data_IF_294734199059
#
_entry.id   IF_294734199059
#
_cell.length_a   1.000
_cell.length_b   1.000
_cell.length_c   1.000
_cell.angle_alpha   90.00
_cell.angle_beta   90.00
_cell.angle_gamma   90.00
#
_symmetry.space_group_name_H-M   'P 1'
#
loop_
_entity.id
_entity.type
_entity.pdbx_description
1 polymer ?
#
# COMPACT_ATOMS: atom_id res chain seq x y z
N UNK A 1 53.42 18.16 -4.20
CA UNK A 1 53.76 18.57 -2.77
C UNK A 1 52.48 18.78 -2.28
N UNK A 2 52.23 18.67 -1.10
CA UNK A 2 50.57 19.87 -0.17
C UNK A 2 51.15 20.57 -0.08
N UNK A 3 50.60 21.33 0.10
CA UNK A 3 50.73 23.00 0.73
C UNK A 3 51.65 22.81 2.40
N UNK A 4 50.87 21.53 3.07
CA UNK A 4 51.17 21.55 4.45
C UNK A 4 52.58 21.11 4.11
N UNK A 5 53.23 20.31 3.27
CA UNK A 5 54.16 19.39 3.12
C UNK A 5 55.34 20.66 2.88
N UNK A 6 55.00 21.40 2.08
CA UNK A 6 55.90 22.93 1.78
C UNK A 6 55.96 24.22 2.71
N UNK A 7 54.90 24.11 3.40
CA UNK A 7 55.05 24.73 4.77
C UNK A 7 56.34 24.15 6.12
N UNK A 8 56.46 22.97 6.24
CA UNK A 8 57.09 21.93 7.11
C UNK A 8 58.55 22.20 6.58
N UNK A 9 58.54 21.85 5.11
CA UNK A 9 59.72 22.42 4.26
C UNK A 9 60.30 23.42 4.77
N UNK A 10 59.38 24.45 4.51
CA UNK A 10 59.79 26.01 5.30
C UNK A 10 60.32 26.40 6.36
N UNK A 11 59.74 25.88 7.36
CA UNK A 11 59.57 25.52 9.02
C UNK A 11 61.41 25.04 8.94
N UNK A 12 61.55 24.03 8.65
CA UNK A 12 62.64 23.12 8.94
C UNK A 12 63.80 23.99 8.41
N UNK A 13 63.78 24.44 7.12
CA UNK A 13 64.77 25.35 6.09
C UNK A 13 64.89 26.63 7.28
N UNK A 14 63.93 26.97 8.37
CA UNK A 14 63.95 28.45 9.12
C UNK A 14 64.69 27.80 10.16
N UNK A 15 64.14 26.53 10.88
CA UNK A 15 65.31 25.75 11.93
C UNK A 15 66.35 25.25 12.01
N UNK A 16 66.74 24.81 10.87
CA UNK A 16 68.20 24.33 10.28
C UNK A 16 69.28 25.54 10.55
N UNK A 17 68.37 26.31 9.86
CA UNK A 17 69.47 27.78 9.49
C UNK A 17 70.68 28.04 10.81
N UNK A 18 71.87 28.84 10.04
CA UNK A 18 72.83 29.02 10.89
C UNK A 18 72.68 30.11 11.89
N UNK A 19 72.65 30.08 13.17
CA UNK A 19 72.19 31.37 13.95
C UNK A 19 73.12 32.51 14.12
N UNK A 20 73.14 33.61 13.83
CA UNK A 20 73.83 34.88 13.87
C UNK A 20 74.27 35.28 15.36
N UNK A 21 75.73 35.32 15.47
CA UNK A 21 76.02 35.73 17.32
C UNK A 21 75.51 37.22 17.48
N UNK A 22 74.69 37.03 18.95
CA UNK A 22 74.41 38.21 19.36
C UNK A 22 73.22 38.85 19.06
N UNK A 23 72.25 38.11 17.84
CA UNK A 23 71.52 38.83 17.34
C UNK A 23 70.21 37.85 17.64
N UNK A 24 68.80 38.00 17.24
CA UNK A 24 67.83 36.96 17.35
C UNK A 24 67.43 36.39 15.26
N UNK A 25 68.65 36.81 14.49
CA UNK A 25 68.72 36.79 13.43
C UNK A 25 68.97 34.92 12.78
N UNK A 26 68.48 34.36 12.30
CA UNK A 26 69.12 33.11 11.31
C UNK A 26 69.55 33.53 9.77
N UNK A 27 70.60 32.89 9.47
CA UNK A 27 70.87 32.80 8.10
C UNK A 27 70.50 31.64 7.05
N UNK A 28 69.91 32.20 6.34
CA UNK A 28 69.07 31.36 5.15
C UNK A 28 69.44 31.51 3.95
N UNK A 29 69.23 30.70 3.12
CA UNK A 29 69.84 30.50 1.80
C UNK A 29 68.10 31.46 0.86
N UNK A 30 68.55 32.64 0.23
CA UNK A 30 67.48 33.22 -0.52
C UNK A 30 66.54 32.38 -1.58
N UNK A 31 67.54 31.77 -2.06
CA UNK A 31 67.25 31.30 -3.29
C UNK A 31 65.88 30.05 -2.98
N UNK A 32 66.65 29.52 -2.11
CA UNK A 32 65.99 28.09 -1.91
C UNK A 32 64.42 28.35 -0.98
N UNK A 33 64.29 29.79 0.04
CA UNK A 33 63.06 29.77 0.15
C UNK A 33 61.90 30.67 -0.78
N UNK A 34 62.57 31.02 -2.10
CA UNK A 34 61.73 32.00 -2.97
C UNK A 34 61.44 30.27 -3.69
N UNK A 35 62.54 29.69 -4.28
CA UNK A 35 61.68 28.15 -4.82
C UNK A 35 60.43 27.81 -4.14
N UNK A 36 60.29 27.60 -2.56
CA UNK A 36 59.35 27.17 -1.74
C UNK A 36 58.38 28.01 -2.08
N UNK A 37 58.56 28.97 -1.73
CA UNK A 37 57.32 29.98 -1.84
C UNK A 37 56.66 29.79 -3.19
N UNK A 38 57.26 30.41 -4.10
CA UNK A 38 56.56 29.82 -5.69
C UNK A 38 55.83 28.67 -6.15
N UNK A 39 56.67 27.38 -5.32
CA UNK A 39 55.77 26.10 -5.32
C UNK A 39 54.28 26.09 -4.50
N UNK A 40 54.42 26.69 -2.99
CA UNK A 40 53.41 27.00 -2.48
C UNK A 40 52.45 27.92 -3.29
N UNK A 41 53.01 28.99 -4.42
CA UNK A 41 51.88 29.88 -4.99
C UNK A 41 51.40 29.13 -6.13
N UNK A 42 52.39 28.42 -6.79
CA UNK A 42 51.72 27.40 -7.85
C UNK A 42 50.53 26.07 -7.68
N UNK A 43 51.07 25.84 -6.14
CA UNK A 43 49.62 24.72 -5.88
C UNK A 43 48.56 25.54 -5.53
N UNK A 44 48.46 26.35 -4.50
CA UNK A 44 46.93 27.32 -3.54
C UNK A 44 46.01 27.23 -4.01
N UNK A 45 46.55 27.44 -5.59
CA UNK A 45 44.93 28.37 -6.69
C UNK A 45 44.32 26.66 -6.57
N UNK A 46 45.27 25.62 -6.69
CA UNK A 46 44.37 24.56 -7.80
C UNK A 46 43.95 23.61 -6.34
N UNK A 47 44.56 23.66 -5.36
CA UNK A 47 43.83 23.01 -3.77
C UNK A 47 42.42 23.89 -3.49
N UNK A 48 42.56 25.04 -3.58
CA UNK A 48 41.39 25.74 -3.14
C UNK A 48 40.31 25.68 -4.26
N UNK A 49 40.59 25.45 -5.32
CA UNK A 49 39.54 24.93 -6.58
C UNK A 49 39.02 23.76 -6.18
N UNK A 50 40.03 22.56 -5.90
CA UNK A 50 39.51 21.35 -5.87
C UNK A 50 38.40 21.32 -4.40
N UNK A 51 38.83 21.77 -3.16
CA UNK A 51 38.22 21.79 -2.21
C UNK A 51 36.94 22.81 -2.03
N UNK A 52 36.96 23.73 -2.91
CA UNK A 52 34.97 24.27 -3.40
C UNK A 52 34.42 23.62 -4.34
N UNK A 53 34.95 22.19 -5.22
CA UNK A 53 34.76 21.88 -6.11
C UNK A 53 33.88 20.85 -5.41
N UNK A 54 34.83 20.45 -4.38
CA UNK A 54 34.35 19.28 -3.56
C UNK A 54 32.87 19.50 -2.79
N UNK A 55 32.94 20.49 -2.03
CA UNK A 55 31.74 21.31 -1.54
C UNK A 55 30.36 21.62 -2.63
N UNK A 56 30.92 21.74 -3.41
CA UNK A 56 29.81 22.10 -4.22
C UNK A 56 29.11 20.62 -5.09
N UNK A 57 29.85 19.87 -5.61
CA UNK A 57 29.82 18.08 -5.83
C UNK A 57 28.67 17.48 -4.79
N UNK A 58 29.46 17.86 -3.20
CA UNK A 58 28.70 17.53 -1.64
C UNK A 58 27.19 17.89 -1.74
N UNK A 59 27.09 19.53 -2.14
CA UNK A 59 25.66 19.78 -1.78
C UNK A 59 24.71 19.54 -3.28
N UNK A 60 25.63 19.32 -4.30
CA UNK A 60 24.54 19.11 -5.43
C UNK A 60 24.06 17.33 -5.65
N UNK A 61 24.87 16.29 -4.55
CA UNK A 61 24.50 14.83 -4.09
C UNK A 61 23.91 14.95 -2.83
N UNK A 62 23.60 15.72 -2.25
CA UNK A 62 22.80 16.28 -1.05
C UNK A 62 21.33 16.59 -1.88
N UNK A 63 20.92 17.58 -2.35
CA UNK A 63 20.11 17.77 -3.28
C UNK A 63 19.34 16.86 -3.80
N UNK A 64 19.90 16.20 -5.10
CA UNK A 64 19.56 15.05 -5.58
C UNK A 64 19.08 14.05 -4.66
N UNK A 65 20.32 13.44 -3.45
CA UNK A 65 19.51 12.59 -2.17
C UNK A 65 17.89 13.52 -1.46
N UNK A 66 17.82 14.60 -1.30
CA UNK A 66 16.70 14.87 -0.88
C UNK A 66 15.67 14.88 -1.45
N UNK A 67 15.77 15.13 -3.35
CA UNK A 67 14.24 15.08 -3.85
C UNK A 67 14.55 13.84 -4.30
N UNK A 68 15.23 13.18 -4.81
CA UNK A 68 14.57 11.35 -4.32
C UNK A 68 13.77 10.74 -3.25
N UNK A 69 14.49 11.08 -1.87
CA UNK A 69 13.56 10.65 -0.99
C UNK A 69 12.42 11.09 -0.71
N UNK A 70 11.97 12.53 -1.16
CA UNK A 70 10.72 13.24 -1.71
C UNK A 70 9.78 12.60 -2.14
N UNK A 71 10.42 11.70 -3.60
CA UNK A 71 9.83 11.56 -4.99
C UNK A 71 9.30 10.16 -4.34
N UNK A 72 10.26 9.31 -3.32
CA UNK A 72 10.26 7.99 -2.88
C UNK A 72 8.73 8.00 -2.05
N UNK A 73 9.12 9.02 -0.97
CA UNK A 73 7.79 8.88 0.17
C UNK A 73 6.53 9.51 -0.58
N UNK A 74 5.97 10.21 -1.85
CA UNK A 74 4.98 11.01 -2.57
C UNK A 74 4.45 9.54 -2.99
N UNK A 75 5.32 8.60 -3.66
CA UNK A 75 5.18 7.40 -4.43
C UNK A 75 4.60 6.13 -3.58
N UNK A 76 5.08 6.34 -2.31
CA UNK A 76 4.60 5.62 -1.08
C UNK A 76 3.12 5.78 -0.55
N UNK A 77 3.46 7.09 -0.51
CA UNK A 77 1.95 7.44 0.11
C UNK A 77 0.92 7.43 -1.08
N UNK A 78 0.97 7.88 -2.03
CA UNK A 78 0.28 7.30 -3.13
C UNK A 78 -0.22 5.60 -3.33
N UNK A 79 0.75 4.85 -3.05
CA UNK A 79 0.27 3.96 -2.97
C UNK A 79 -0.31 3.07 -2.00
N UNK A 80 0.01 3.57 -0.89
CA UNK A 80 -1.12 3.60 0.35
C UNK A 80 -2.00 3.62 0.19
N UNK A 81 -2.17 4.96 -0.18
CA UNK A 81 -3.81 5.27 -1.00
C UNK A 81 -4.48 4.68 -1.81
N UNK A 82 -4.06 4.09 -2.54
CA UNK A 82 -4.91 3.14 -3.84
C UNK A 82 -5.06 1.88 -2.49
N UNK A 83 -4.42 1.34 -1.98
CA UNK A 83 -4.79 0.09 -1.59
C UNK A 83 -5.67 0.40 -0.72
N UNK A 84 -5.26 1.22 0.68
CA UNK A 84 -6.55 1.29 1.32
C UNK A 84 -8.10 1.49 0.47
N UNK A 85 -8.06 2.41 -0.19
CA UNK A 85 -8.99 2.43 -1.36
C UNK A 85 -9.59 1.01 -1.99
N UNK A 86 -8.63 0.26 -2.41
CA UNK A 86 -9.10 -0.52 -3.04
C UNK A 86 -9.78 -2.02 -1.89
N UNK A 87 -8.89 -1.90 -0.48
CA UNK A 87 -9.45 -2.76 0.30
C UNK A 87 -10.70 -2.26 0.87
N UNK A 88 -11.28 -1.09 0.79
CA UNK A 88 -12.19 -0.43 1.09
C UNK A 88 -13.27 -0.66 0.48
N UNK A 89 -12.98 -1.16 -0.94
CA UNK A 89 -14.28 -1.02 -2.20
C UNK A 89 -14.30 -2.85 -1.98
N UNK A 90 -13.38 -3.49 -1.89
CA UNK A 90 -13.70 -5.28 -1.60
C UNK A 90 -14.24 -5.64 -0.36
N UNK A 91 -14.15 -4.75 0.60
CA UNK A 91 -14.74 -4.46 2.10
C UNK A 91 -16.27 -4.40 1.77
N UNK A 92 -16.81 -3.44 1.55
CA UNK A 92 -18.03 -2.97 0.63
C UNK A 92 -18.42 -3.95 -0.14
N UNK A 93 -17.80 -4.77 -1.25
CA UNK A 93 -18.32 -5.33 -2.04
C UNK A 93 -18.40 -6.76 -1.61
N UNK A 94 -17.77 -7.28 -0.18
CA UNK A 94 -18.14 -8.40 0.03
C UNK A 94 -19.60 -8.18 1.52
N UNK A 95 -19.45 -7.35 1.87
CA UNK A 95 -20.78 -7.03 2.50
C UNK A 95 -22.02 -6.90 1.74
N UNK A 96 -21.96 -6.17 0.62
CA UNK A 96 -23.43 -6.05 0.00
C UNK A 96 -22.97 -7.15 -0.61
N UNK A 97 -22.64 -8.55 -1.19
CA UNK A 97 -22.43 -10.05 -1.27
C UNK A 97 -23.01 -10.54 -0.61
N UNK A 98 -22.49 -10.73 1.11
CA UNK A 98 -23.63 -11.33 1.99
C UNK A 98 -24.58 -10.82 1.96
N UNK A 99 -25.19 -9.39 2.17
CA UNK A 99 -26.75 -8.92 2.16
C UNK A 99 -27.71 -9.77 1.16
N UNK A 100 -26.96 -9.67 -0.07
CA UNK A 100 -27.64 -10.03 -1.24
C UNK A 100 -27.77 -11.86 -1.24
N UNK A 101 -26.73 -12.40 -0.52
CA UNK A 101 -27.19 -14.12 -0.47
C UNK A 101 -28.28 -14.34 0.97
N UNK A 102 -28.05 -13.01 1.93
CA UNK A 102 -29.03 -13.18 3.12
C UNK A 102 -30.56 -13.14 2.26
N UNK A 103 -30.86 -12.20 1.99
CA UNK A 103 -32.09 -11.51 0.97
C UNK A 103 -32.74 -13.01 0.32
N UNK A 104 -31.44 -13.47 -0.62
CA UNK A 104 -32.10 -14.08 -1.51
C UNK A 104 -32.39 -15.65 -0.70
N UNK A 105 -31.67 -16.19 0.29
CA UNK A 105 -32.25 -17.32 1.30
C UNK A 105 -33.32 -16.52 2.24
N UNK A 106 -33.60 -15.29 2.63
CA UNK A 106 -35.15 -15.38 2.99
C UNK A 106 -35.93 -15.64 2.55
N UNK A 107 -36.02 -14.89 1.07
CA UNK A 107 -37.18 -14.81 0.19
C UNK A 107 -37.21 -16.42 -0.86
N UNK A 108 -35.92 -17.00 -0.84
CA UNK A 108 -36.05 -18.91 -1.24
C UNK A 108 -37.08 -19.58 0.02
N UNK A 109 -36.93 -19.19 1.65
CA UNK A 109 -37.82 -19.97 2.52
C UNK A 109 -39.28 -19.10 2.54
N UNK A 110 -39.51 -17.96 2.23
CA UNK A 110 -40.91 -17.38 1.98
C UNK A 110 -41.66 -17.89 1.09
N UNK A 111 -41.07 -18.13 0.13
CA UNK A 111 -41.69 -18.97 -1.68
C UNK A 111 -41.65 -20.29 -1.60
N UNK A 112 -40.96 -21.25 -0.66
CA UNK A 112 -40.96 -22.32 -0.39
C UNK A 112 -42.44 -22.46 0.63
N UNK A 113 -42.22 -21.84 1.98
CA UNK A 113 -43.46 -22.27 2.57
C UNK A 113 -44.62 -21.63 1.92
N UNK A 114 -44.90 -20.43 1.59
CA UNK A 114 -46.08 -20.01 0.28
C UNK A 114 -46.55 -21.15 -0.39
N UNK A 115 -45.27 -21.67 -0.92
CA UNK A 115 -46.21 -22.99 -2.23
C UNK A 115 -45.97 -24.28 -1.58
N UNK A 116 -45.69 -24.28 -0.18
CA UNK A 116 -46.27 -25.45 0.24
C UNK A 116 -47.44 -25.61 1.43
N UNK A 117 -47.85 -23.76 1.84
CA UNK A 117 -49.12 -23.34 1.99
C UNK A 117 -50.67 -23.53 1.11
N UNK A 118 -50.04 -23.03 -0.03
CA UNK A 118 -50.83 -23.06 -1.10
C UNK A 118 -50.71 -24.53 -1.43
N UNK A 119 -49.95 -25.65 -1.68
CA UNK A 119 -50.40 -27.04 -2.21
C UNK A 119 -51.13 -27.71 -0.96
N UNK A 120 -51.30 -27.54 0.23
CA UNK A 120 -51.99 -27.76 1.13
C UNK A 120 -53.00 -27.20 1.34
N UNK A 121 -53.41 -25.90 0.72
CA UNK A 121 -54.86 -25.38 0.98
C UNK A 121 -55.96 -26.37 -1.07
N UNK A 122 -54.83 -26.32 -1.75
CA UNK A 122 -55.62 -26.95 -2.70
C UNK A 122 -55.70 -28.66 -2.80
N UNK A 123 -55.32 -29.28 -2.21
CA UNK A 123 -55.08 -30.59 -1.73
C UNK A 123 -56.57 -30.39 -0.68
N UNK A 124 -56.62 -29.93 0.57
CA UNK A 124 -57.45 -29.94 1.09
C UNK A 124 -59.03 -29.88 0.31
N UNK A 125 -59.22 -28.56 -1.03
CA UNK A 125 -59.84 -28.05 -1.38
C UNK A 125 -60.57 -29.42 -2.68
N UNK A 126 -59.47 -30.40 -3.22
CA UNK A 126 -59.73 -31.27 -3.84
C UNK A 126 -59.90 -32.65 -3.13
N UNK A 127 -59.99 -33.15 -1.66
CA UNK A 127 -60.41 -33.92 -0.70
C UNK A 127 -61.85 -33.73 -0.41
N UNK A 128 -62.46 -32.30 -0.49
CA UNK A 128 -63.75 -32.22 0.03
C UNK A 128 -64.55 -32.24 -1.29
N UNK A 129 -63.67 -32.38 -2.45
CA UNK A 129 -65.03 -32.17 -4.11
C UNK A 129 -64.84 -33.67 -3.92
N UNK A 130 -63.56 -34.64 -3.82
CA UNK A 130 -63.60 -35.86 -3.64
C UNK A 130 -64.75 -37.00 -2.98
N UNK A 131 -64.58 -36.19 -1.90
CA UNK A 131 -65.95 -36.48 -0.97
C UNK A 131 -67.35 -36.64 -1.41
N UNK A 132 -67.70 -35.29 -1.63
CA UNK A 132 -68.78 -34.73 -2.32
C UNK A 132 -68.93 -36.01 -3.59
N UNK A 133 -68.16 -35.72 -4.31
CA UNK A 133 -68.41 -37.16 -5.21
C UNK A 133 -68.44 -38.67 -4.99
N UNK A 134 -67.66 -39.45 -4.06
CA UNK A 134 -67.55 -40.11 -3.43
C UNK A 134 -68.93 -40.48 -2.83
N UNK A 135 -69.37 -39.89 -2.34
CA UNK A 135 -70.95 -39.82 -1.55
C UNK A 135 -72.01 -39.79 -2.67
N UNK A 136 -71.81 -38.93 -3.48
CA UNK A 136 -72.71 -39.21 -5.01
C UNK A 136 -72.94 -40.68 -5.70
N UNK A 137 -71.59 -40.99 -5.77
CA UNK A 137 -71.84 -42.39 -6.31
C UNK A 137 -72.09 -43.38 -5.30
N UNK A 138 -72.08 -43.80 -3.75
CA UNK A 138 -72.54 -44.04 -2.76
C UNK A 138 -74.21 -44.13 -2.88
N UNK A 139 -74.48 -43.04 -3.17
CA UNK A 139 -75.97 -42.82 -3.17
C UNK A 139 -76.50 -43.54 -4.13
N UNK A 140 -75.41 -43.04 -5.64
CA UNK A 140 -75.85 -44.03 -6.85
C UNK A 140 -75.95 -45.33 -6.46
N UNK A 141 -75.05 -45.78 -6.24
CA UNK A 141 -75.13 -47.49 -5.51
C UNK A 141 -75.74 -48.05 -4.79
N UNK A 142 -76.20 -47.67 -3.82
CA UNK A 142 -77.32 -48.05 -3.04
C UNK A 142 -79.10 -48.05 -3.65
N UNK A 143 -79.33 -47.11 -4.57
CA UNK A 143 -80.33 -47.03 -5.51
C UNK A 143 -80.61 -48.26 -5.96
N UNK A 144 -79.22 -48.57 -6.72
CA UNK A 144 -79.37 -49.60 -8.06
C UNK A 144 -79.07 -51.06 -7.56
N UNK A 145 -78.47 -50.84 -5.66
CA UNK A 145 -78.94 -52.46 -4.99
C UNK A 145 -80.47 -52.76 -4.02
N UNK A 146 -81.27 -51.83 -5.09
CA UNK A 146 -82.31 -52.06 -3.93
C UNK A 146 -82.64 -51.69 -3.03
N UNK A 147 -81.67 -50.86 -1.98
CA UNK A 147 -81.57 -50.85 -0.59
C UNK A 147 -82.62 -49.32 -0.02
N UNK A 148 -83.09 -49.22 -1.37
CA UNK A 148 -83.68 -47.50 -0.95
C UNK A 148 -85.73 -48.29 -1.55
N UNK A 149 -85.99 -49.16 -1.23
CA UNK A 149 -87.52 -49.44 -0.87
C UNK A 149 -87.67 -50.00 0.56
N UNK A 150 -88.96 -49.55 1.11
CA UNK A 150 -90.04 -49.11 1.16
C UNK A 150 -90.74 -48.10 2.48
N UNK A 151 -91.40 -46.97 2.63
CA UNK A 151 -92.07 -46.74 3.32
C UNK A 151 -93.52 -47.77 2.72
N UNK A 152 -93.87 -48.81 3.67
CA UNK A 152 -94.98 -49.68 3.76
C UNK A 152 -96.48 -48.70 4.56
N UNK A 153 -97.25 -48.44 3.47
CA UNK A 153 -98.55 -48.38 3.64
C UNK A 153 -99.48 -47.85 3.13
#
# INVERSE_FOLDING_TARGET
MDIVALVDKLEDLVAEGKKVPLTSSVMINEEKVFEIIDEIRASFPDEIKQARWIVKERQEMLDEAEKEATRIQDEAQKKAESMAAETEIARLAEEQASQTVEEAQAKEREIRLGAEDYADEMLANLEVNLGKLLTAVQRGRDRLQGKAAEPRT
#
